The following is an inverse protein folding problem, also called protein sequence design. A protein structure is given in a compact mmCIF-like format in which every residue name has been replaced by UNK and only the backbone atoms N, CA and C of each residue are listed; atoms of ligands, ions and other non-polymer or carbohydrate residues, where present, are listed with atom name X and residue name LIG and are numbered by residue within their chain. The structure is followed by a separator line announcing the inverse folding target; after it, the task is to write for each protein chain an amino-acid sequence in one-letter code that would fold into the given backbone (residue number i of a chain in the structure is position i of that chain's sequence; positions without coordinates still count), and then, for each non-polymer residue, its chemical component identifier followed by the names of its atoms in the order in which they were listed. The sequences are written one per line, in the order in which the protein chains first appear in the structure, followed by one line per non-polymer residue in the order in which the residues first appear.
data_IF_622939100937
#
_entry.id   IF_622939100937
#
_cell.length_a   1.000
_cell.length_b   1.000
_cell.length_c   1.000
_cell.angle_alpha   90.00
_cell.angle_beta   90.00
_cell.angle_gamma   90.00
#
_symmetry.space_group_name_H-M   'P 1'
#
loop_
_entity.id
_entity.type
_entity.pdbx_description
1 polymer ?
#
# COMPACT_ATOMS: atom_id res chain seq x y z
N UNK A 1 -9.22 -3.07 22.59
CA UNK A 1 -8.47 -4.12 22.62
C UNK A 1 -7.11 -3.81 21.81
N UNK A 2 -5.81 -4.25 22.07
CA UNK A 2 -4.66 -3.40 21.31
C UNK A 2 -4.64 -4.03 20.19
N UNK A 3 -4.91 -3.58 18.94
CA UNK A 3 -4.35 -3.46 17.55
C UNK A 3 -2.80 -4.11 17.68
N UNK A 4 -2.45 -4.54 16.78
CA UNK A 4 -1.49 -4.68 16.04
C UNK A 4 -1.04 -4.79 14.67
N UNK A 5 -0.19 -4.36 14.15
CA UNK A 5 0.46 -4.04 12.90
C UNK A 5 1.10 -5.83 12.35
N UNK A 6 0.17 -6.18 11.09
CA UNK A 6 0.96 -7.67 10.55
C UNK A 6 1.39 -7.15 9.13
N UNK A 7 2.16 -7.02 8.59
CA UNK A 7 2.81 -7.72 7.16
C UNK A 7 1.48 -9.06 6.50
N UNK A 8 1.04 -8.87 5.74
CA UNK A 8 0.24 -9.86 5.21
C UNK A 8 0.76 -9.65 3.77
N UNK A 9 1.31 -11.79 3.16
CA UNK A 9 1.32 -11.47 2.19
C UNK A 9 1.05 -12.47 1.32
N UNK A 10 1.06 -12.71 0.07
CA UNK A 10 0.55 -13.45 -0.76
C UNK A 10 1.76 -14.85 -0.61
N UNK A 11 1.27 -16.21 -1.11
CA UNK A 11 3.13 -16.94 -1.38
C UNK A 11 3.89 -16.38 -2.29
N UNK A 12 3.73 -15.66 -3.36
CA UNK A 12 4.56 -15.24 -3.95
C UNK A 12 5.48 -13.67 -3.50
N UNK A 13 4.75 -13.36 -2.91
CA UNK A 13 5.35 -12.04 -1.54
C UNK A 13 5.19 -10.55 -3.03
N UNK A 14 3.78 -10.70 -3.81
CA UNK A 14 3.89 -9.92 -4.77
C UNK A 14 2.75 -8.82 -4.24
N UNK A 15 2.00 -9.26 -3.90
CA UNK A 15 0.92 -8.94 -3.15
C UNK A 15 0.75 -8.91 -1.59
N UNK A 16 1.07 -7.23 -1.03
CA UNK A 16 1.57 -7.59 0.20
C UNK A 16 0.93 -6.60 1.03
N UNK A 17 0.21 -6.47 2.29
CA UNK A 17 -0.38 -5.35 3.02
C UNK A 17 0.01 -5.25 4.19
N UNK A 18 -0.24 -4.10 5.10
CA UNK A 18 0.04 -3.68 6.52
C UNK A 18 -1.51 -3.87 7.11
N UNK A 19 -1.99 -4.87 7.92
CA UNK A 19 -2.85 -4.87 8.85
C UNK A 19 -3.03 -5.24 9.82
N UNK A 20 -4.00 -4.51 10.77
CA UNK A 20 -4.00 -3.88 11.92
C UNK A 20 -4.95 -4.75 12.63
N UNK A 21 -4.84 -5.92 13.86
CA UNK A 21 -5.77 -6.94 14.42
C UNK A 21 -4.57 -7.01 15.45
N UNK A 22 -5.63 -7.56 16.21
CA UNK A 22 -5.46 -8.68 17.44
C UNK A 22 -4.38 -9.58 17.23
N UNK A 23 -4.85 -10.59 16.93
CA UNK A 23 -3.87 -11.76 16.49
C UNK A 23 -3.60 -11.92 14.85
N UNK A 24 -2.49 -12.44 14.35
CA UNK A 24 -2.06 -13.41 13.68
C UNK A 24 -3.34 -13.28 12.52
N UNK A 25 -3.96 -14.40 13.07
CA UNK A 25 -4.93 -15.11 12.45
C UNK A 25 -6.48 -14.10 11.90
N UNK A 26 -6.73 -13.46 12.80
CA UNK A 26 -7.65 -12.12 12.75
C UNK A 26 -6.94 -11.70 11.64
N UNK A 27 -5.88 -11.16 11.39
CA UNK A 27 -4.80 -9.91 10.33
C UNK A 27 -5.35 -11.14 8.94
N UNK A 28 -5.22 -11.90 8.79
CA UNK A 28 -4.83 -13.10 7.72
C UNK A 28 -6.23 -12.93 7.62
N UNK A 29 -7.49 -13.18 8.32
CA UNK A 29 -8.96 -12.92 8.16
C UNK A 29 -9.42 -12.21 7.47
N UNK A 30 -8.96 -10.97 7.44
CA UNK A 30 -9.24 -9.47 7.57
C UNK A 30 -8.54 -8.96 6.19
N UNK A 31 -7.32 -9.61 5.30
CA UNK A 31 -6.19 -9.43 4.65
C UNK A 31 -6.81 -9.60 3.20
N UNK A 32 -6.60 -8.67 2.14
CA UNK A 32 -7.33 -8.67 0.77
C UNK A 32 -6.81 -10.44 0.23
N UNK A 33 -5.50 -10.92 0.75
CA UNK A 33 -5.48 -11.85 0.23
C UNK A 33 -5.90 -13.35 0.36
N UNK A 34 -6.37 -13.04 1.41
CA UNK A 34 -8.06 -14.06 1.67
C UNK A 34 -8.79 -14.36 0.16
N UNK A 35 -9.25 -13.34 -0.35
CA UNK A 35 -10.05 -13.25 -1.18
C UNK A 35 -9.04 -14.16 -2.52
N UNK A 36 -7.91 -14.60 -2.98
CA UNK A 36 -6.60 -14.98 -3.55
C UNK A 36 -6.53 -15.78 -3.45
N UNK A 37 -5.86 -16.29 -2.43
CA UNK A 37 -5.40 -17.36 -1.81
C UNK A 37 -5.99 -18.92 -0.36
N UNK A 38 -5.97 -19.38 -0.31
CA UNK A 38 -6.16 -20.41 0.58
C UNK A 38 -5.34 -19.51 2.18
N UNK A 39 -5.97 -19.98 3.11
CA UNK A 39 -5.54 -19.61 4.23
C UNK A 39 -4.55 -20.09 4.97
N UNK A 40 -4.57 -21.18 4.54
CA UNK A 40 -2.71 -21.59 4.57
C UNK A 40 -1.51 -21.32 4.07
N UNK A 41 -1.97 -20.84 3.10
CA UNK A 41 -0.70 -20.10 2.06
C UNK A 41 -0.38 -18.79 2.40
N UNK A 42 -1.15 -18.12 2.60
CA UNK A 42 -1.14 -16.41 3.46
C UNK A 42 -0.53 -16.02 4.52
N UNK A 43 0.84 -15.57 3.87
CA UNK A 43 1.84 -15.23 5.96
C UNK A 43 1.36 -14.37 6.34
N UNK A 44 1.93 -13.88 7.51
CA UNK A 44 1.48 -13.07 8.40
C UNK A 44 2.72 -12.86 9.58
N UNK A 45 3.12 -11.79 9.09
CA UNK A 45 4.30 -11.59 9.97
C UNK A 45 4.06 -9.97 10.84
N UNK A 46 4.75 -9.95 11.98
CA UNK A 46 4.55 -8.92 13.36
C UNK A 46 5.69 -7.78 12.59
N UNK A 47 4.65 -6.75 12.60
CA UNK A 47 5.61 -5.29 12.16
C UNK A 47 5.45 -3.95 13.30
N UNK A 48 6.02 -4.40 14.67
CA UNK A 48 5.72 -3.63 15.94
C UNK A 48 5.99 -2.19 15.12
N UNK A 49 6.91 -2.04 13.89
CA UNK A 49 7.12 -0.65 13.59
C UNK A 49 6.11 0.52 12.99
N UNK A 50 4.80 -0.25 12.99
CA UNK A 50 3.58 0.41 12.22
C UNK A 50 2.67 0.79 13.65
N UNK A 51 3.09 0.03 14.60
CA UNK A 51 1.94 0.14 15.54
C UNK A 51 1.05 1.47 16.27
N UNK A 52 1.72 2.44 16.08
CA UNK A 52 1.93 3.65 16.15
C UNK A 52 1.01 4.33 15.40
N UNK A 53 0.08 3.88 13.74
CA UNK A 53 -0.56 3.93 13.26
C UNK A 53 -2.02 2.94 13.17
N UNK A 54 -2.11 2.00 14.33
CA UNK A 54 -3.27 1.57 14.77
C UNK A 54 -4.23 1.94 15.16
N UNK A 55 -4.10 3.41 15.35
CA UNK A 55 -5.41 4.21 15.88
C UNK A 55 -6.12 4.87 14.82
N UNK A 56 -5.18 5.27 13.38
CA UNK A 56 -5.47 5.81 12.19
C UNK A 56 -5.83 4.51 10.94
N UNK A 57 -5.56 3.34 11.54
CA UNK A 57 -5.72 1.93 11.12
C UNK A 57 -5.42 1.85 9.58
N UNK A 58 -4.52 2.67 8.92
CA UNK A 58 -3.44 2.91 8.63
C UNK A 58 -2.30 3.23 8.41
N UNK A 59 -1.38 2.91 7.36
CA UNK A 59 0.00 3.73 7.48
C UNK A 59 0.19 3.89 6.46
N UNK A 60 0.32 5.62 6.50
CA UNK A 60 0.61 6.51 5.29
C UNK A 60 1.47 5.94 4.45
N UNK A 61 1.30 6.23 3.11
CA UNK A 61 1.92 5.67 1.76
C UNK A 61 3.44 6.32 2.02
N UNK A 62 3.08 7.99 2.63
CA UNK A 62 4.42 8.20 2.53
C UNK A 62 5.79 7.19 3.32
N UNK A 63 5.30 6.91 4.45
CA UNK A 63 5.86 6.22 5.45
C UNK A 63 6.55 4.83 5.17
N UNK A 64 5.43 4.28 4.63
CA UNK A 64 5.93 2.98 4.09
C UNK A 64 6.67 2.88 2.77
N UNK A 65 6.32 4.16 1.72
CA UNK A 65 7.78 4.77 0.40
C UNK A 65 9.21 4.77 0.84
N UNK A 66 9.10 5.66 2.37
CA UNK A 66 10.31 5.75 3.42
C UNK A 66 10.58 4.36 3.53
N UNK A 67 10.24 3.56 4.34
CA UNK A 67 10.74 2.27 4.46
C UNK A 67 10.50 0.94 3.68
N UNK A 68 10.74 1.22 2.34
CA UNK A 68 11.12 0.38 0.89
C UNK A 68 9.85 -0.09 0.42
N UNK A 69 8.68 0.41 0.80
CA UNK A 69 7.68 0.23 -0.19
C UNK A 69 7.46 0.27 -1.47
N UNK A 70 6.76 0.05 -2.73
CA UNK A 70 6.29 0.43 -3.87
C UNK A 70 5.00 0.23 -3.71
N UNK A 71 4.74 1.31 -4.79
CA UNK A 71 3.65 1.11 -5.33
C UNK A 71 3.18 1.46 -6.74
N UNK A 72 1.79 1.32 -7.46
CA UNK A 72 1.65 1.66 -8.89
C UNK A 72 1.31 3.05 -8.81
N UNK A 73 1.57 3.71 -9.42
CA UNK A 73 1.09 5.37 -9.51
C UNK A 73 -0.47 5.35 -10.18
N UNK A 74 -1.30 5.97 -9.34
CA UNK A 74 -2.52 5.94 -9.72
C UNK A 74 -3.09 6.54 -10.68
N UNK A 75 -1.88 7.60 -11.75
CA UNK A 75 -2.65 8.47 -12.41
C UNK A 75 -2.73 7.82 -13.58
N UNK A 76 -3.57 8.63 -14.60
CA UNK A 76 -3.70 7.99 -16.24
C UNK A 76 -3.20 8.93 -16.89
N UNK A 77 -2.23 8.46 -18.11
CA UNK A 77 -1.35 8.51 -19.15
C UNK A 77 -2.69 9.27 -20.45
N UNK A 78 -2.59 10.48 -20.43
CA UNK A 78 -3.71 10.93 -21.53
C UNK A 78 -4.20 10.56 -22.80
N UNK A 79 -3.42 10.19 -23.92
CA UNK A 79 -3.42 9.19 -25.20
C UNK A 79 -2.48 8.13 -25.23
N UNK A 80 -2.89 7.02 -25.23
CA UNK A 80 -4.50 6.61 -24.98
C UNK A 80 -4.32 6.81 -23.47
N UNK A 81 -5.80 6.96 -23.25
CA UNK A 81 -6.59 7.14 -22.33
C UNK A 81 -6.06 5.85 -21.27
N UNK A 82 -5.36 5.24 -20.39
CA UNK A 82 -4.94 4.31 -19.88
C UNK A 82 -4.19 4.78 -18.29
N UNK A 83 -4.42 3.45 -17.54
CA UNK A 83 -3.99 3.64 -16.12
C UNK A 83 -2.00 3.52 -16.31
N UNK A 84 -1.17 4.66 -15.14
CA UNK A 84 -0.18 4.68 -15.75
C UNK A 84 0.50 3.48 -15.13
N UNK A 85 0.15 2.81 -13.74
CA UNK A 85 0.59 1.35 -13.63
C UNK A 85 2.20 1.34 -13.52
N UNK A 86 2.61 3.06 -13.26
CA UNK A 86 4.27 2.80 -13.34
C UNK A 86 4.52 2.30 -11.68
N UNK A 87 5.54 1.20 -11.43
CA UNK A 87 5.69 0.99 -10.35
C UNK A 87 6.57 2.23 -9.69
N UNK A 88 6.88 2.87 -8.38
CA UNK A 88 6.83 4.03 -7.59
C UNK A 88 7.85 3.26 -6.28
N UNK A 89 9.20 3.16 -6.64
CA UNK A 89 9.69 3.40 -5.00
C UNK A 89 10.28 4.54 -4.29
N UNK A 90 10.22 5.03 -3.56
CA UNK A 90 11.23 5.91 -2.74
C UNK A 90 12.11 6.73 -3.63
N UNK A 91 13.03 6.09 -4.02
CA UNK A 91 14.45 6.42 -4.83
C UNK A 91 13.76 7.61 -6.95
N UNK A 92 12.55 6.98 -6.61
CA UNK A 92 11.78 8.10 -8.07
C UNK A 92 11.11 8.83 -7.36
N UNK A 93 11.32 9.51 -6.11
CA UNK A 93 10.70 10.54 -5.66
C UNK A 93 9.29 10.99 -6.17
N UNK A 94 8.61 9.74 -5.65
CA UNK A 94 6.98 9.96 -6.03
C UNK A 94 6.06 11.06 -4.98
N UNK A 95 5.23 11.75 -5.58
CA UNK A 95 4.07 12.48 -4.91
C UNK A 95 3.04 11.99 -4.48
N UNK A 96 2.83 11.92 -3.16
CA UNK A 96 1.93 11.37 -2.28
C UNK A 96 0.68 12.53 -2.27
N UNK A 97 -0.19 12.57 -3.08
CA UNK A 97 -1.60 13.43 -2.79
C UNK A 97 -2.97 12.44 -2.40
N UNK A 98 -3.16 13.12 -0.84
CA UNK A 98 -4.56 12.11 -0.39
C UNK A 98 -4.30 10.62 -0.08
N UNK A 99 -3.12 10.15 0.65
CA UNK A 99 -2.37 8.94 0.65
C UNK A 99 -2.57 8.62 -0.64
N UNK A 100 -2.52 8.56 -1.66
CA UNK A 100 -2.24 8.16 -3.33
C UNK A 100 -0.96 8.74 -3.52
N UNK A 101 -0.26 7.38 -4.76
CA UNK A 101 0.87 7.58 -4.95
C UNK A 101 0.95 8.05 -6.06
N UNK A 102 1.56 9.00 -6.96
CA UNK A 102 1.84 9.15 -8.19
C UNK A 102 3.06 9.72 -8.96
N UNK A 103 3.46 9.45 -10.04
CA UNK A 103 4.85 9.50 -10.71
C UNK A 103 4.81 11.18 -10.78
N UNK A 104 5.85 11.50 -11.35
CA UNK A 104 5.90 13.01 -11.62
C UNK A 104 5.40 13.29 -12.91
N UNK A 105 5.28 12.89 -14.01
CA UNK A 105 4.57 13.34 -15.19
C UNK A 105 3.25 13.54 -14.79
N UNK A 106 2.76 12.37 -13.83
CA UNK A 106 0.43 11.94 -13.59
C UNK A 106 0.35 12.96 -12.38
N UNK A 107 1.47 13.30 -11.77
CA UNK A 107 0.80 14.28 -10.80
C UNK A 107 1.14 16.14 -10.75
N UNK A 108 2.05 16.01 -11.81
CA UNK A 108 1.90 17.54 -13.06
C UNK A 108 0.75 17.85 -13.63
N UNK A 109 0.57 16.66 -14.27
CA UNK A 109 -1.12 16.36 -14.97
C UNK A 109 -2.34 16.98 -14.26
N UNK A 110 -2.26 16.48 -12.70
CA UNK A 110 -3.08 17.09 -11.98
C UNK A 110 -3.17 18.18 -11.81
N UNK A 111 -2.21 19.12 -11.33
CA UNK A 111 -2.47 19.96 -11.13
C UNK A 111 -2.63 21.14 -12.03
N UNK A 112 -2.36 20.96 -13.28
CA UNK A 112 -2.74 21.85 -14.78
C UNK A 112 -4.39 21.61 -14.86
N UNK A 113 -5.12 21.13 -14.29
CA UNK A 113 -6.77 20.21 -14.37
C UNK A 113 -7.11 21.20 -13.73
N UNK A 114 -7.08 22.16 -12.31
CA UNK A 114 -7.47 22.40 -11.49
C UNK A 114 -7.66 24.35 -12.04
N UNK A 115 -7.67 24.83 -12.88
CA UNK A 115 -7.70 25.83 -13.21
C UNK A 115 -8.77 26.20 -13.85
#
# INVERSE_FOLDING_TARGET
MHLKAWYVSDPSNEMAQIVFAAKRSAAIQSSEARSWHDYIDIRATRMPEYDQFATEGTVPKQTLLEDGWWFECCGYKAEPRRRCCAVQTVEDNPIVIDDEVYCQDCAAHMQLNTE
#
